data_IF_196202376124
#
_entry.id   IF_196202376124
#
_cell.length_a   1.000
_cell.length_b   1.000
_cell.length_c   1.000
_cell.angle_alpha   90.00
_cell.angle_beta   90.00
_cell.angle_gamma   90.00
#
_symmetry.space_group_name_H-M   'P 1'
#
loop_
_entity.id
_entity.type
_entity.pdbx_description
1 polymer ?
#
# COMPACT_ATOMS: atom_id res chain seq x y z
N UNK A 1 76.26 -22.31 5.00
CA UNK A 1 76.01 -21.40 5.47
C UNK A 1 74.40 -21.09 5.30
N UNK A 2 73.46 -21.78 5.42
CA UNK A 2 71.89 -21.51 4.62
C UNK A 2 71.15 -20.06 4.98
N UNK A 3 70.96 -19.58 4.48
CA UNK A 3 70.08 -18.44 4.84
C UNK A 3 68.76 -18.70 4.98
N UNK A 4 67.91 -18.60 5.80
CA UNK A 4 66.28 -18.79 6.24
C UNK A 4 65.51 -17.28 5.84
N UNK A 5 65.00 -16.99 5.03
CA UNK A 5 63.99 -15.96 4.95
C UNK A 5 62.73 -16.12 5.19
N UNK A 6 62.39 -15.54 6.29
CA UNK A 6 61.03 -15.49 6.87
C UNK A 6 59.86 -14.49 6.03
N UNK A 7 59.40 -15.20 5.23
CA UNK A 7 57.87 -14.56 4.57
C UNK A 7 56.37 -14.35 5.81
N UNK A 8 56.53 -12.67 6.31
CA UNK A 8 55.53 -12.52 6.85
C UNK A 8 54.52 -12.13 6.21
N UNK A 9 53.10 -12.80 6.11
CA UNK A 9 51.72 -13.22 5.34
C UNK A 9 51.09 -12.13 6.19
N UNK A 10 50.89 -10.86 6.11
CA UNK A 10 49.72 -10.07 6.34
C UNK A 10 48.46 -10.65 6.14
N UNK A 11 47.87 -11.05 6.70
CA UNK A 11 46.33 -11.50 7.19
C UNK A 11 45.69 -10.28 6.75
N UNK A 12 45.22 -9.84 6.01
CA UNK A 12 44.26 -9.29 5.25
C UNK A 12 42.45 -9.83 5.63
N UNK A 13 42.21 -8.75 7.02
CA UNK A 13 40.93 -9.02 7.44
C UNK A 13 40.08 -8.08 6.08
N UNK A 14 39.19 -8.80 5.61
CA UNK A 14 38.18 -8.03 4.69
C UNK A 14 36.67 -8.21 5.48
N UNK A 15 36.76 -6.81 6.22
CA UNK A 15 35.62 -5.86 6.57
C UNK A 15 34.56 -6.33 5.72
N UNK A 16 33.78 -7.49 5.95
CA UNK A 16 32.04 -7.14 4.70
C UNK A 16 31.05 -6.56 5.23
N UNK A 17 31.27 -5.46 4.75
CA UNK A 17 30.21 -4.62 5.53
C UNK A 17 28.73 -5.26 4.70
N UNK A 18 28.21 -5.35 5.69
CA UNK A 18 26.58 -5.80 5.42
C UNK A 18 25.86 -5.07 4.70
N UNK A 19 25.80 -5.29 3.33
CA UNK A 19 25.22 -4.26 2.30
C UNK A 19 23.70 -4.41 2.96
N UNK A 20 23.17 -3.47 2.98
CA UNK A 20 21.61 -2.92 3.04
C UNK A 20 21.24 -3.54 2.99
N UNK A 21 20.62 -4.85 3.34
CA UNK A 21 19.70 -5.76 2.45
C UNK A 21 18.30 -4.73 2.49
N UNK A 22 17.78 -4.39 1.17
CA UNK A 22 16.43 -4.12 0.77
C UNK A 22 15.67 -4.74 1.71
N UNK A 23 14.78 -4.07 2.83
CA UNK A 23 13.77 -4.67 3.71
C UNK A 23 12.74 -5.34 2.16
N UNK A 24 12.47 -6.60 1.89
CA UNK A 24 12.34 -7.31 1.25
C UNK A 24 10.70 -7.52 1.83
N UNK A 25 9.89 -6.69 0.96
CA UNK A 25 8.60 -7.09 1.53
C UNK A 25 8.01 -8.34 1.31
N UNK A 26 7.12 -9.08 2.81
CA UNK A 26 7.00 -10.53 2.07
C UNK A 26 5.62 -10.24 1.50
N UNK A 27 5.03 -9.33 1.23
CA UNK A 27 3.52 -9.27 0.36
C UNK A 27 3.87 -7.87 -0.38
N UNK A 28 3.49 -8.14 -2.13
CA UNK A 28 3.50 -6.75 -2.50
C UNK A 28 2.85 -6.97 -3.88
N UNK A 29 1.47 -5.93 -3.77
CA UNK A 29 0.93 -5.82 -5.16
C UNK A 29 0.92 -4.09 -5.16
N UNK A 30 0.33 -4.20 -6.81
CA UNK A 30 0.17 -3.11 -7.13
C UNK A 30 -0.19 -2.97 -8.54
N UNK A 31 -0.62 -1.91 -9.34
CA UNK A 31 -1.19 -1.64 -10.54
C UNK A 31 -0.79 -0.33 -10.94
N UNK A 32 -0.99 -0.07 -12.26
CA UNK A 32 -0.10 1.68 -12.86
C UNK A 32 -1.18 1.94 -12.99
N UNK A 33 -2.28 1.12 -13.73
CA UNK A 33 -4.04 1.92 -14.13
C UNK A 33 -4.91 0.69 -13.69
N UNK A 34 -6.16 1.51 -13.65
CA UNK A 34 -7.45 0.64 -12.78
C UNK A 34 -7.61 -0.03 -14.23
N UNK A 35 -7.18 -0.35 -15.85
CA UNK A 35 -7.07 -1.71 -16.10
C UNK A 35 -6.20 -2.19 -16.78
N UNK A 36 -5.11 -2.54 -15.96
CA UNK A 36 -4.28 -3.61 -15.47
C UNK A 36 -5.00 -4.87 -15.36
N UNK A 37 -4.53 -6.26 -15.38
CA UNK A 37 -5.13 -7.12 -15.47
C UNK A 37 -5.39 -7.44 -14.35
N UNK A 38 -4.91 -7.13 -13.28
CA UNK A 38 -4.83 -7.49 -11.99
C UNK A 38 -5.58 -6.42 -10.57
N UNK A 39 -6.06 -5.14 -11.74
CA UNK A 39 -6.30 -4.10 -10.94
C UNK A 39 -7.36 -4.20 -9.76
N UNK A 40 -7.96 -5.35 -9.98
CA UNK A 40 -9.53 -5.99 -9.75
C UNK A 40 -9.51 -6.98 -8.41
N UNK A 41 -8.30 -7.50 -8.60
CA UNK A 41 -7.80 -8.65 -7.84
C UNK A 41 -8.85 -8.89 -6.31
N UNK A 42 -7.75 -7.51 -5.53
CA UNK A 42 -8.25 -7.45 -4.25
C UNK A 42 -9.64 -6.76 -4.29
N UNK A 43 -10.78 -6.09 -4.82
CA UNK A 43 -11.71 -5.29 -5.16
C UNK A 43 -13.06 -6.31 -4.26
N UNK A 44 -13.20 -5.87 -3.43
CA UNK A 44 -14.49 -6.17 -3.06
C UNK A 44 -15.97 -6.17 -3.02
N UNK A 45 -16.09 -4.85 -3.44
CA UNK A 45 -16.99 -4.01 -3.88
C UNK A 45 -16.97 -2.53 -4.28
N UNK A 46 -17.35 -2.36 -5.25
CA UNK A 46 -17.78 -0.94 -6.21
C UNK A 46 -18.98 -0.59 -6.17
N UNK A 47 -19.53 0.31 -5.57
CA UNK A 47 -20.68 1.12 -5.84
C UNK A 47 -20.64 2.85 -6.46
N UNK A 48 -21.82 2.21 -7.23
CA UNK A 48 -21.54 4.03 -7.97
C UNK A 48 -20.27 4.36 -8.96
N UNK A 49 -19.37 3.32 -8.80
CA UNK A 49 -18.44 3.75 -10.06
C UNK A 49 -18.25 3.35 -11.10
N UNK A 50 -17.92 4.58 -11.84
CA UNK A 50 -17.27 4.11 -13.24
C UNK A 50 -15.75 4.27 -13.44
N UNK A 51 -15.62 2.83 -14.36
CA UNK A 51 -13.65 2.94 -15.22
C UNK A 51 -13.84 3.98 -16.37
N UNK A 52 -13.09 4.91 -16.25
CA UNK A 52 -12.72 5.58 -17.51
C UNK A 52 -11.34 5.63 -18.06
N UNK A 53 -11.24 5.67 -19.44
CA UNK A 53 -10.29 5.66 -20.36
C UNK A 53 -10.49 7.23 -20.92
N UNK A 54 -8.96 7.79 -21.02
CA UNK A 54 -9.16 9.48 -21.45
C UNK A 54 -8.10 8.90 -22.75
N UNK A 55 -7.45 7.63 -23.11
CA UNK A 55 -6.15 7.59 -23.68
C UNK A 55 -5.37 6.95 -22.74
N UNK A 56 -4.33 8.01 -22.84
CA UNK A 56 -3.13 8.20 -21.71
C UNK A 56 -3.77 7.76 -20.38
N UNK A 57 -4.71 9.15 -19.78
CA UNK A 57 -4.95 8.51 -18.09
C UNK A 57 -6.01 7.60 -18.25
N UNK A 58 -5.43 6.85 -17.23
CA UNK A 58 -6.93 5.55 -16.64
C UNK A 58 -7.47 5.80 -14.94
N UNK A 59 -8.89 5.83 -14.94
CA UNK A 59 -9.08 5.76 -13.36
C UNK A 59 -10.51 5.42 -13.28
N UNK A 60 -10.44 5.45 -11.83
CA UNK A 60 -12.15 5.12 -11.49
C UNK A 60 -12.57 6.68 -11.05
N UNK A 61 -13.78 6.56 -11.26
CA UNK A 61 -14.75 7.71 -11.02
C UNK A 61 -16.41 7.79 -10.64
N UNK A 62 -16.72 9.08 -9.54
CA UNK A 62 -18.46 8.43 -9.95
C UNK A 62 -19.01 8.08 -11.28
N UNK A 63 -19.98 7.16 -11.26
CA UNK A 63 -21.00 7.26 -12.62
C UNK A 63 -21.42 8.54 -13.06
N UNK A 64 -20.86 8.72 -14.16
CA UNK A 64 -21.37 10.25 -14.63
C UNK A 64 -23.15 10.59 -14.98
N UNK A 65 -23.73 9.44 -15.08
CA UNK A 65 -25.34 9.34 -15.34
C UNK A 65 -25.63 9.78 -13.82
N UNK A 66 -25.31 9.30 -12.40
CA UNK A 66 -25.92 9.62 -11.28
C UNK A 66 -24.40 9.59 -10.42
N UNK A 67 -24.63 10.69 -10.30
CA UNK A 67 -23.75 11.21 -9.31
C UNK A 67 -23.62 11.75 -7.69
N UNK A 68 -24.31 10.69 -7.22
CA UNK A 68 -24.13 10.05 -5.87
C UNK A 68 -22.76 10.12 -5.74
N UNK A 69 -22.64 9.53 -3.90
CA UNK A 69 -21.13 9.35 -3.74
C UNK A 69 -21.03 7.93 -4.11
N UNK A 70 -19.61 7.38 -4.64
CA UNK A 70 -19.27 6.47 -5.41
C UNK A 70 -17.93 5.80 -3.77
N UNK A 71 -18.25 4.58 -3.87
CA UNK A 71 -16.99 3.60 -2.94
C UNK A 71 -16.56 2.65 -3.58
N UNK A 72 -15.56 2.80 -3.36
CA UNK A 72 -14.37 1.40 -3.89
C UNK A 72 -13.93 0.74 -2.55
N UNK A 73 -14.14 -0.57 -2.26
CA UNK A 73 -13.92 -1.37 -0.52
C UNK A 73 -13.09 -2.37 -1.46
N UNK A 74 -11.83 -2.54 -0.96
CA UNK A 74 -10.85 -3.45 -0.82
C UNK A 74 -10.33 -4.02 0.13
N UNK A 75 -10.49 -5.74 -0.21
CA UNK A 75 -10.24 -6.73 1.33
C UNK A 75 -8.88 -7.07 0.62
N UNK A 76 -7.78 -7.29 1.46
CA UNK A 76 -6.49 -7.89 1.82
C UNK A 76 -6.65 -9.47 2.81
N UNK A 77 -6.17 -10.37 2.55
CA UNK A 77 -6.05 -11.31 2.89
C UNK A 77 -4.40 -11.70 3.65
N UNK A 78 -4.08 -11.70 4.55
CA UNK A 78 -2.68 -12.52 4.73
C UNK A 78 -2.67 -13.82 5.50
N UNK A 79 -1.76 -14.55 5.12
CA UNK A 79 -2.04 -15.81 6.16
C UNK A 79 -1.15 -15.35 7.52
N UNK A 80 -0.56 -14.38 8.03
CA UNK A 80 -0.20 -14.05 9.56
C UNK A 80 -0.45 -12.36 9.64
N UNK A 81 0.40 -12.30 10.98
CA UNK A 81 -0.21 -10.70 11.34
C UNK A 81 0.43 -9.96 10.45
N UNK A 82 0.38 -8.97 10.63
CA UNK A 82 0.94 -7.78 9.75
C UNK A 82 1.63 -6.78 10.52
N UNK A 83 2.90 -7.42 10.73
CA UNK A 83 4.27 -6.23 11.51
C UNK A 83 4.00 -4.79 10.87
N UNK A 84 3.75 -4.46 9.96
CA UNK A 84 3.94 -3.28 9.23
C UNK A 84 3.41 -3.06 7.75
N UNK A 85 3.10 -2.07 7.54
CA UNK A 85 2.62 -1.49 5.77
C UNK A 85 2.80 -0.70 5.38
N UNK A 86 3.01 -0.78 4.27
CA UNK A 86 3.50 0.53 3.40
C UNK A 86 2.35 0.75 1.96
N UNK A 87 1.62 2.21 1.89
CA UNK A 87 0.40 2.05 1.44
C UNK A 87 0.87 3.34 0.11
N UNK A 88 0.93 3.13 -1.16
CA UNK A 88 0.86 4.28 -1.99
C UNK A 88 -0.57 4.12 -2.90
N UNK A 89 -0.95 4.95 -2.80
CA UNK A 89 -2.76 5.48 -3.60
C UNK A 89 -3.15 6.82 -3.80
N UNK A 90 -3.59 7.27 -4.86
CA UNK A 90 -3.85 8.44 -5.30
C UNK A 90 -4.97 8.66 -5.82
N UNK A 91 -5.39 9.75 -5.38
CA UNK A 91 -6.89 10.56 -5.57
C UNK A 91 -6.82 11.79 -6.38
N UNK A 92 -7.03 12.45 -7.45
CA UNK A 92 -7.04 12.97 -8.24
C UNK A 92 -8.14 13.92 -8.03
N UNK A 93 -8.65 15.54 -7.62
CA UNK A 93 -9.57 16.17 -7.63
C UNK A 93 -9.44 17.62 -8.68
N UNK A 94 -10.63 17.49 -9.29
CA UNK A 94 -11.23 18.90 -9.89
C UNK A 94 -11.87 20.09 -9.69
N UNK A 95 -11.30 21.11 -10.35
CA UNK A 95 -12.43 21.98 -10.43
C UNK A 95 -12.43 22.68 -11.48
N UNK A 96 -13.69 22.88 -12.16
CA UNK A 96 -13.91 23.61 -13.23
C UNK A 96 -15.39 24.65 -12.86
N UNK A 97 -16.01 25.22 -14.10
CA UNK A 97 -16.92 25.74 -14.22
C UNK A 97 -18.15 24.97 -13.91
N UNK A 98 -17.86 23.71 -14.46
CA UNK A 98 -19.25 22.86 -14.31
C UNK A 98 -19.02 21.89 -12.77
N UNK A 99 -18.36 21.76 -12.53
CA UNK A 99 -18.17 20.92 -10.86
C UNK A 99 -16.87 20.90 -10.37
N UNK A 100 -17.21 20.35 -9.31
CA UNK A 100 -15.92 19.88 -7.99
C UNK A 100 -15.95 18.68 -7.27
N UNK A 101 -15.03 17.92 -7.22
CA UNK A 101 -14.69 16.57 -6.92
C UNK A 101 -13.62 16.85 -5.66
N UNK A 102 -14.73 15.66 -4.80
CA UNK A 102 -13.62 15.38 -3.30
C UNK A 102 -13.34 14.20 -3.26
N UNK A 103 -11.96 13.73 -2.53
CA UNK A 103 -12.28 11.99 -2.40
C UNK A 103 -11.44 11.93 -0.49
N UNK A 104 -11.47 10.50 -0.54
CA UNK A 104 -11.59 10.02 0.79
C UNK A 104 -10.94 9.07 0.40
N UNK A 105 -9.79 8.53 1.55
CA UNK A 105 -9.14 6.84 1.67
C UNK A 105 -9.05 7.04 3.16
N UNK A 106 -9.50 5.67 3.62
CA UNK A 106 -9.86 5.26 4.81
C UNK A 106 -9.49 3.56 4.77
N UNK A 107 -8.80 3.78 6.02
CA UNK A 107 -7.92 2.03 6.31
C UNK A 107 -8.81 1.34 7.28
N UNK A 108 -8.76 -0.05 7.66
CA UNK A 108 -9.40 -0.89 8.48
C UNK A 108 -8.50 -2.10 8.52
N UNK A 109 -8.18 -2.89 9.96
CA UNK A 109 -8.14 -3.81 9.86
C UNK A 109 -9.34 -5.14 10.22
N UNK A 110 -9.90 -4.40 10.00
CA UNK A 110 -11.79 -5.46 10.29
C UNK A 110 -12.59 -5.35 9.66
N UNK A 111 -12.34 -4.48 8.59
CA UNK A 111 -13.65 -4.14 7.97
C UNK A 111 -14.96 -3.55 8.26
N UNK A 112 -15.02 -2.65 10.10
CA UNK A 112 -16.24 -2.53 10.38
C UNK A 112 -15.21 -0.87 11.29
N UNK A 113 -14.32 -1.11 11.72
CA UNK A 113 -14.01 0.12 12.16
C UNK A 113 -13.12 1.01 10.89
N UNK A 114 -13.00 2.03 10.47
CA UNK A 114 -12.69 2.73 9.66
C UNK A 114 -11.99 4.43 10.13
N UNK A 115 -10.44 4.01 9.58
CA UNK A 115 -9.65 4.89 9.76
C UNK A 115 -8.96 5.65 8.86
N UNK A 116 -9.23 7.06 9.12
CA UNK A 116 -8.96 8.00 8.09
C UNK A 116 -7.38 8.50 7.63
N UNK A 117 -7.00 7.76 6.28
CA UNK A 117 -5.66 8.17 5.96
C UNK A 117 -5.43 9.21 5.26
N UNK A 118 -6.40 9.47 4.23
CA UNK A 118 -6.14 11.17 3.53
C UNK A 118 -7.53 12.09 3.09
N UNK A 119 -7.90 13.31 3.04
CA UNK A 119 -8.63 13.75 2.25
C UNK A 119 -8.27 14.89 1.37
N UNK A 120 -8.87 14.31 0.10
CA UNK A 120 -8.24 15.00 -1.27
C UNK A 120 -9.60 16.28 -1.37
N UNK A 121 -8.93 17.62 -0.94
CA UNK A 121 -10.08 18.43 -1.16
C UNK A 121 -10.28 18.71 -2.40
N UNK A 122 -11.22 19.59 -3.27
CA UNK A 122 -11.21 20.33 -4.10
C UNK A 122 -9.98 21.12 -4.18
N UNK A 123 -9.48 21.88 -5.84
CA UNK A 123 -8.80 23.23 -5.67
C UNK A 123 -9.88 24.08 -5.18
N UNK A 124 -9.10 25.49 -4.80
CA UNK A 124 -9.62 26.96 -4.64
C UNK A 124 -10.12 27.54 -5.87
N UNK A 125 -9.34 27.39 -7.29
CA UNK A 125 -9.58 27.82 -8.70
C UNK A 125 -9.77 26.85 -9.23
N UNK A 126 -10.13 27.16 -10.70
CA UNK A 126 -10.16 26.25 -11.52
C UNK A 126 -8.62 25.25 -11.91
N UNK A 127 -9.03 24.64 -12.06
CA UNK A 127 -7.87 23.30 -12.23
C UNK A 127 -7.65 21.87 -11.72
N UNK A 128 -6.77 21.21 -11.33
CA UNK A 128 -6.43 19.55 -10.67
C UNK A 128 -5.56 20.04 -9.51
N UNK A 129 -5.74 18.81 -8.54
CA UNK A 129 -4.69 18.39 -7.77
C UNK A 129 -4.65 17.16 -6.96
N UNK A 130 -3.62 16.71 -7.11
CA UNK A 130 -3.20 15.40 -6.76
C UNK A 130 -2.75 14.72 -5.78
N UNK A 131 -3.57 14.02 -4.75
CA UNK A 131 -3.39 14.21 -3.58
C UNK A 131 -2.88 12.57 -3.32
N UNK A 132 -1.94 12.10 -2.83
CA UNK A 132 -1.49 10.85 -2.70
C UNK A 132 -1.02 10.43 -1.06
N UNK A 133 -1.24 9.33 -1.30
CA UNK A 133 -0.61 8.70 0.44
C UNK A 133 0.18 8.25 -0.10
N UNK A 134 1.39 8.27 0.92
CA UNK A 134 2.80 7.33 0.51
C UNK A 134 3.55 6.95 1.38
N UNK A 135 2.84 6.43 2.27
CA UNK A 135 3.64 6.20 3.95
C UNK A 135 3.22 4.67 4.86
N UNK A 136 4.02 4.48 5.97
CA UNK A 136 3.75 3.46 6.80
C UNK A 136 2.08 3.95 6.90
N UNK A 137 1.59 2.51 7.03
CA UNK A 137 -0.06 2.54 7.99
C UNK A 137 0.01 3.00 9.58
N UNK A 138 -0.83 3.76 9.86
CA UNK A 138 -0.78 3.70 11.35
C UNK A 138 -0.73 2.48 11.74
N UNK A 139 -0.29 2.67 13.23
CA UNK A 139 0.01 1.26 14.13
C UNK A 139 -1.83 0.73 14.24
N UNK A 140 -2.47 1.31 14.90
CA UNK A 140 -4.06 0.94 14.99
C UNK A 140 -4.49 0.08 13.87
N UNK A 141 -4.03 0.36 12.12
CA UNK A 141 -4.20 -0.46 11.48
C UNK A 141 -3.52 -2.34 11.39
N UNK A 142 -2.66 -2.62 12.15
CA UNK A 142 -1.75 -3.73 11.85
C UNK A 142 -1.85 -4.40 13.18
N UNK A 143 -1.06 -5.75 12.85
CA UNK A 143 -1.22 -7.00 13.79
C UNK A 143 -2.83 -7.75 14.05
N UNK A 144 -3.63 -7.25 12.98
CA UNK A 144 -4.40 -8.62 12.05
C UNK A 144 -4.12 -8.86 11.06
N UNK A 145 -4.89 -9.89 10.64
CA UNK A 145 -4.39 -10.92 9.19
C UNK A 145 -5.20 -10.24 8.29
N UNK A 146 -5.75 -9.13 7.94
CA UNK A 146 -6.52 -8.70 7.31
C UNK A 146 -6.22 -7.26 6.92
N UNK A 147 -5.96 -6.46 5.60
CA UNK A 147 -6.16 -4.90 5.42
C UNK A 147 -7.31 -4.83 4.49
N UNK A 148 -7.97 -3.31 5.16
CA UNK A 148 -9.03 -3.30 4.19
C UNK A 148 -8.74 -1.76 4.09
N UNK A 149 -9.34 -1.32 2.42
CA UNK A 149 -9.34 0.01 1.96
C UNK A 149 -10.70 0.42 1.65
N UNK A 150 -10.95 1.79 1.48
CA UNK A 150 -12.34 2.32 1.40
C UNK A 150 -12.02 3.06 0.52
N UNK A 151 -12.12 3.87 -0.24
CA UNK A 151 -12.14 5.36 -1.42
C UNK A 151 -13.96 5.55 -1.31
N UNK A 152 -13.71 6.65 -1.05
CA UNK A 152 -14.95 7.73 -1.79
C UNK A 152 -14.50 8.56 -2.26
N UNK A 153 -15.31 8.73 -3.43
CA UNK A 153 -15.25 9.81 -4.62
C UNK A 153 -16.72 10.48 -4.57
N UNK A 154 -16.79 11.60 -3.93
CA UNK A 154 -17.87 12.73 -4.39
C UNK A 154 -17.94 13.90 -5.19
N UNK A 155 -18.62 14.35 -5.90
CA UNK A 155 -18.77 15.08 -6.85
C UNK A 155 -20.09 16.23 -7.18
N UNK A 156 -19.63 17.73 -7.02
CA UNK A 156 -20.94 18.23 -7.21
C UNK A 156 -20.72 18.92 -8.71
N UNK A 157 -22.18 19.18 -9.37
CA UNK A 157 -22.28 19.47 -10.85
C UNK A 157 -22.86 20.61 -10.65
N UNK A 158 -22.26 21.87 -11.74
CA UNK A 158 -23.44 22.27 -11.87
C UNK A 158 -24.19 22.48 -13.59
N UNK A 159 -25.07 22.44 -13.80
CA UNK A 159 -26.12 22.50 -15.25
C UNK A 159 -25.52 22.46 -16.21
N UNK A 160 -24.17 23.06 -16.25
CA UNK A 160 -23.68 23.29 -17.72
C UNK A 160 -22.63 23.14 -18.75
N UNK A 161 -22.41 21.50 -18.17
CA UNK A 161 -21.69 20.53 -19.43
C UNK A 161 -22.43 19.79 -19.96
N UNK A 162 -22.63 19.27 -21.61
CA UNK A 162 -23.84 18.53 -21.84
C UNK A 162 -22.90 17.00 -22.05
N UNK A 163 -21.77 17.23 -21.66
CA UNK A 163 -20.74 16.15 -22.01
C UNK A 163 -20.74 15.09 -19.94
N UNK A 164 -21.68 14.11 -19.98
CA UNK A 164 -21.56 13.57 -18.66
C UNK A 164 -20.72 13.09 -18.21
N UNK A 165 -19.11 12.72 -18.64
CA UNK A 165 -17.76 12.00 -18.40
C UNK A 165 -17.34 13.32 -18.02
N UNK A 166 -17.23 14.25 -18.10
CA UNK A 166 -16.44 15.59 -18.01
C UNK A 166 -17.15 16.26 -16.51
N UNK A 167 -18.67 15.53 -16.00
CA UNK A 167 -18.49 15.89 -14.31
C UNK A 167 -18.12 15.29 -13.57
N UNK A 168 -17.50 14.63 -13.67
CA UNK A 168 -17.18 12.97 -12.84
C UNK A 168 -15.19 14.23 -12.29
N UNK A 169 -15.64 15.17 -11.32
CA UNK A 169 -14.56 15.83 -10.86
C UNK A 169 -13.75 14.93 -10.25
N UNK A 170 -13.89 13.95 -9.27
CA UNK A 170 -13.30 12.91 -8.33
C UNK A 170 -12.07 11.92 -9.02
N UNK A 171 -11.46 11.39 -8.67
CA UNK A 171 -10.77 10.37 -9.56
C UNK A 171 -10.00 9.30 -8.94
N UNK A 172 -10.21 8.30 -8.39
CA UNK A 172 -9.05 7.47 -8.13
C UNK A 172 -8.27 6.33 -8.65
N UNK A 173 -6.90 5.88 -8.42
CA UNK A 173 -5.98 5.29 -8.98
C UNK A 173 -5.87 6.21 -10.65
N UNK A 174 -5.79 6.94 -10.53
CA UNK A 174 -5.43 7.59 -11.79
C UNK A 174 -3.89 7.41 -12.05
N UNK A 175 -3.75 7.04 -13.79
CA UNK A 175 -2.24 6.35 -13.79
C UNK A 175 -2.12 6.49 -15.08
N UNK A 176 -1.08 6.48 -15.68
CA UNK A 176 -0.46 6.03 -17.74
C UNK A 176 0.21 5.00 -17.40
N UNK A 177 -0.13 4.60 -18.72
CA UNK A 177 0.59 3.16 -18.83
C UNK A 177 2.09 3.00 -19.18
N UNK A 178 2.70 2.88 -18.56
CA UNK A 178 4.01 2.80 -17.99
C UNK A 178 4.90 4.07 -18.41
N UNK A 179 4.65 4.92 -17.49
CA UNK A 179 5.17 5.39 -16.60
C UNK A 179 6.00 5.39 -15.20
N UNK A 180 5.82 4.00 -14.59
CA UNK A 180 5.88 3.50 -13.78
C UNK A 180 5.74 3.82 -12.41
N UNK A 181 4.75 4.28 -12.18
CA UNK A 181 4.12 5.06 -10.93
C UNK A 181 2.79 4.87 -10.76
N UNK A 182 2.59 3.91 -9.93
CA UNK A 182 1.71 2.85 -9.31
C UNK A 182 0.28 3.82 -8.93
N UNK A 183 -0.59 3.64 -9.84
CA UNK A 183 -1.87 4.48 -9.08
C UNK A 183 -2.19 3.94 -7.74
N UNK A 184 -1.82 2.76 -7.54
CA UNK A 184 -1.93 2.01 -6.38
C UNK A 184 -0.94 0.55 -5.83
N UNK A 185 -0.22 0.73 -4.88
CA UNK A 185 0.94 -0.23 -4.33
C UNK A 185 0.06 -0.41 -2.73
N UNK A 186 0.29 -2.21 -2.47
CA UNK A 186 0.70 -2.11 -1.25
C UNK A 186 1.57 -3.36 -0.63
N UNK A 187 2.18 -2.77 -0.21
CA UNK A 187 3.99 -3.55 0.97
C UNK A 187 3.11 -3.92 2.05
N UNK A 188 3.80 -5.25 2.77
CA UNK A 188 2.99 -5.84 4.16
C UNK A 188 4.65 -6.82 3.99
N UNK A 189 4.58 -6.52 5.45
CA UNK A 189 5.58 -7.61 6.53
C UNK A 189 4.62 -8.41 7.74
N UNK A 190 5.26 -9.29 7.46
CA UNK A 190 4.49 -10.12 8.80
C UNK A 190 5.22 -9.95 9.94
N UNK A 191 4.38 -9.95 10.90
CA UNK A 191 5.13 -11.05 12.23
C UNK A 191 6.09 -11.98 12.12
N UNK A 192 7.31 -12.42 12.26
CA UNK A 192 8.04 -13.92 11.75
C UNK A 192 7.24 -14.20 13.20
N UNK A 193 7.45 -15.49 12.94
CA UNK A 193 6.73 -16.47 13.54
C UNK A 193 8.37 -17.09 14.66
N UNK A 194 7.84 -17.55 15.61
CA UNK A 194 8.94 -17.74 16.50
C UNK A 194 9.66 -19.47 16.25
N UNK A 195 10.54 -19.15 16.00
CA UNK A 195 11.49 -19.77 15.28
C UNK A 195 11.48 -21.07 16.51
N UNK A 196 11.04 -22.28 15.91
CA UNK A 196 11.29 -23.11 16.96
C UNK A 196 12.47 -23.97 17.89
N UNK A 197 13.37 -23.09 17.42
CA UNK A 197 14.64 -22.81 18.24
C UNK A 197 14.34 -22.69 19.72
N UNK A 198 13.83 -21.87 20.39
CA UNK A 198 13.81 -21.76 21.60
C UNK A 198 13.14 -23.17 22.35
N UNK A 199 12.28 -23.86 21.53
CA UNK A 199 12.09 -24.90 22.61
C UNK A 199 12.44 -26.52 22.52
N UNK A 200 13.83 -26.60 22.51
CA UNK A 200 14.77 -27.44 22.43
C UNK A 200 15.82 -26.93 23.73
N UNK A 201 15.97 -25.58 24.30
CA UNK A 201 16.93 -25.48 24.87
C UNK A 201 16.78 -25.92 26.40
N UNK A 202 15.95 -26.63 27.17
CA UNK A 202 15.41 -26.98 28.18
C UNK A 202 15.70 -28.82 28.49
N UNK A 203 16.34 -29.22 28.69
CA UNK A 203 16.89 -30.79 29.41
C UNK A 203 18.34 -30.91 29.80
N UNK A 204 18.90 -29.92 30.53
CA UNK A 204 20.10 -30.34 31.35
C UNK A 204 20.43 -29.66 32.52
N UNK A 205 19.61 -29.36 33.16
CA UNK A 205 20.07 -29.22 34.72
C UNK A 205 18.91 -30.13 35.60
N UNK A 206 18.86 -30.83 35.15
CA UNK A 206 18.41 -32.12 36.51
C UNK A 206 18.96 -33.13 36.85
N UNK A 207 20.53 -33.52 36.41
CA UNK A 207 21.66 -34.13 36.54
C UNK A 207 22.70 -33.87 37.18
N UNK A 208 22.49 -33.49 38.25
CA UNK A 208 23.67 -33.47 38.88
C UNK A 208 23.29 -33.85 40.77
N UNK A 209 22.78 -34.68 40.92
CA UNK A 209 22.40 -35.50 42.03
C UNK A 209 22.72 -36.83 42.43
N UNK A 210 23.85 -37.00 42.58
CA UNK A 210 25.07 -38.06 43.48
C UNK A 210 26.25 -38.22 42.33
N UNK A 211 27.53 -38.16 43.95
CA UNK A 211 27.04 -39.10 44.85
C UNK A 211 28.85 -38.65 45.70
N UNK A 212 28.76 -38.53 46.67
CA UNK A 212 29.90 -38.84 47.62
C UNK A 212 28.89 -39.07 49.36
N UNK A 213 29.33 -40.36 49.86
CA UNK A 213 29.55 -41.20 50.54
C UNK A 213 31.36 -41.04 50.97
#
# INVERSE_FOLDING_TARGET
MSKYTILHVCAMLLAVWPCCARATWDFSYGYDTVFSANAEDYTLSMVNVFKHDEGLAKFYQPNPENLDEAFITMRFDFPQAISEAHLTACIATYRWWFGRGWGSLYGSKDGSNWEYLIFAQSPEQEGGLYWKYDNILPASLLGGTELWFKVLLDCTNTSGTTQPWARATAQFGRGEAGDGIDAFRLNVNYVPEPTAILLLGLPALALLRKRRS
#
